data_IF_117055994081
#
_entry.id   IF_117055994081
#
_cell.length_a   1.000
_cell.length_b   1.000
_cell.length_c   1.000
_cell.angle_alpha   90.00
_cell.angle_beta   90.00
_cell.angle_gamma   90.00
#
_symmetry.space_group_name_H-M   'P 1'
#
loop_
_entity.id
_entity.type
_entity.pdbx_description
1 polymer ?
#
# COMPACT_ATOMS: atom_id res chain seq x y z
N UNK A 1 -9.31 20.53 -30.02
CA UNK A 1 -9.61 20.48 -28.61
C UNK A 1 -8.67 20.87 -27.47
N UNK A 2 -9.56 21.72 -26.70
CA UNK A 2 -8.90 22.80 -25.80
C UNK A 2 -9.20 21.76 -24.81
N UNK A 3 -7.73 21.20 -23.89
CA UNK A 3 -7.56 20.23 -23.05
C UNK A 3 -8.32 21.57 -21.86
N UNK A 4 -9.48 20.76 -21.03
CA UNK A 4 -9.88 21.61 -20.03
C UNK A 4 -8.96 21.36 -19.11
N UNK A 5 -9.45 22.63 -18.25
CA UNK A 5 -8.18 22.92 -17.06
C UNK A 5 -7.67 21.91 -16.07
N UNK A 6 -6.65 21.30 -16.03
CA UNK A 6 -6.12 20.96 -14.92
C UNK A 6 -6.83 21.43 -13.60
N UNK A 7 -7.53 21.26 -12.89
CA UNK A 7 -7.99 21.70 -11.52
C UNK A 7 -6.37 21.35 -10.92
N UNK A 8 -5.70 22.26 -10.22
CA UNK A 8 -4.44 21.64 -9.49
C UNK A 8 -5.25 20.67 -7.91
N UNK A 9 -4.94 19.63 -8.20
CA UNK A 9 -4.98 18.65 -7.04
C UNK A 9 -4.99 19.54 -5.57
N UNK A 10 -5.82 19.24 -4.62
CA UNK A 10 -5.76 19.95 -3.31
C UNK A 10 -4.80 18.41 -2.83
N UNK A 11 -3.91 18.99 -1.94
CA UNK A 11 -3.17 17.82 -1.45
C UNK A 11 -3.92 17.59 0.00
N UNK A 12 -4.86 18.53 0.03
CA UNK A 12 -6.07 18.14 1.03
C UNK A 12 -6.69 16.52 1.15
N UNK A 13 -6.88 16.90 -0.32
CA UNK A 13 -8.04 15.58 -0.55
C UNK A 13 -7.30 14.40 -0.41
N UNK A 14 -5.81 14.23 -0.45
CA UNK A 14 -5.03 12.88 -0.28
C UNK A 14 -4.66 12.91 1.30
N UNK A 15 -5.08 14.01 2.27
CA UNK A 15 -4.57 13.97 3.90
C UNK A 15 -6.15 13.36 4.14
N UNK A 16 -7.51 13.91 3.63
CA UNK A 16 -8.40 13.16 3.81
C UNK A 16 -8.85 12.04 3.90
N UNK A 17 -8.36 11.44 2.92
CA UNK A 17 -8.46 10.12 2.48
C UNK A 17 -7.39 9.57 3.37
N UNK A 18 -6.24 9.85 4.25
CA UNK A 18 -5.39 9.05 4.82
C UNK A 18 -6.28 9.15 6.21
N UNK A 19 -6.16 10.35 6.39
CA UNK A 19 -7.47 10.67 8.01
C UNK A 19 -8.48 10.20 7.74
N UNK A 20 -9.22 9.17 6.48
CA UNK A 20 -10.41 8.66 6.62
C UNK A 20 -9.89 6.63 6.64
N UNK A 21 -8.66 6.22 6.60
CA UNK A 21 -7.82 5.04 6.99
C UNK A 21 -8.08 4.33 8.24
N UNK A 22 -8.39 3.14 8.40
CA UNK A 22 -8.02 2.81 9.95
C UNK A 22 -7.15 3.32 10.47
N UNK A 23 -7.82 3.61 11.91
CA UNK A 23 -6.12 3.58 12.95
C UNK A 23 -5.61 2.96 13.45
N UNK A 24 -4.65 2.95 12.99
CA UNK A 24 -3.43 1.57 13.58
C UNK A 24 -2.12 2.16 13.84
N UNK A 25 -0.75 1.55 14.30
CA UNK A 25 0.36 2.05 14.70
C UNK A 25 1.39 2.55 13.27
N UNK A 26 0.88 2.36 12.05
CA UNK A 26 1.51 2.66 10.83
C UNK A 26 0.71 4.52 10.09
N UNK A 27 -0.37 4.06 10.37
CA UNK A 27 -1.75 5.18 10.31
C UNK A 27 -0.69 6.35 10.85
N UNK A 28 -0.57 5.91 12.13
CA UNK A 28 -0.37 6.92 13.38
C UNK A 28 1.28 7.23 12.72
N UNK A 29 1.84 6.46 12.38
CA UNK A 29 2.94 7.24 12.23
C UNK A 29 3.36 8.05 11.38
N UNK A 30 2.64 7.97 10.64
CA UNK A 30 2.64 8.72 9.13
C UNK A 30 1.53 9.98 9.86
N UNK A 31 0.21 9.97 10.40
CA UNK A 31 0.64 11.31 10.99
C UNK A 31 1.30 12.38 11.88
N UNK A 32 2.17 11.99 12.74
CA UNK A 32 3.03 12.58 13.23
C UNK A 32 4.22 13.06 11.84
N UNK A 33 4.27 14.92 11.76
CA UNK A 33 5.25 15.20 10.46
C UNK A 33 6.44 14.52 11.24
N UNK A 34 6.81 14.26 12.37
CA UNK A 34 8.51 14.32 12.82
C UNK A 34 8.68 13.21 12.04
N UNK A 35 8.13 12.11 11.82
CA UNK A 35 8.51 10.77 11.24
C UNK A 35 8.98 11.11 9.74
N UNK A 36 8.12 12.08 8.62
CA UNK A 36 8.43 12.43 7.55
C UNK A 36 9.81 13.65 7.70
N UNK A 37 10.85 12.45 6.49
CA UNK A 37 12.03 13.10 6.24
C UNK A 37 11.88 14.23 5.27
N UNK A 38 10.84 14.04 4.54
CA UNK A 38 10.53 14.80 3.08
C UNK A 38 10.04 14.57 2.19
N UNK A 39 8.98 15.61 1.69
CA UNK A 39 8.06 15.45 1.30
C UNK A 39 6.64 14.29 1.49
N UNK A 40 6.22 14.74 1.89
CA UNK A 40 4.99 14.41 2.53
C UNK A 40 3.83 13.52 2.22
N UNK A 41 3.76 14.40 1.10
CA UNK A 41 2.80 13.90 0.06
C UNK A 41 3.15 12.35 -1.24
N UNK A 42 4.50 12.24 -0.92
CA UNK A 42 4.76 10.71 -1.51
C UNK A 42 4.51 9.64 -0.27
N UNK A 43 4.95 10.28 0.93
CA UNK A 43 4.76 9.08 2.31
C UNK A 43 3.15 8.79 2.49
N UNK A 44 2.48 9.98 1.86
CA UNK A 44 0.83 9.88 2.33
C UNK A 44 0.38 9.00 0.74
N UNK A 45 0.81 9.23 -0.52
CA UNK A 45 0.39 8.27 -1.58
C UNK A 45 0.99 7.28 -1.53
N UNK A 46 2.45 6.85 -0.78
CA UNK A 46 2.63 6.01 -0.88
C UNK A 46 2.30 4.89 0.18
N UNK A 47 1.96 5.06 1.51
CA UNK A 47 0.97 4.70 2.78
C UNK A 47 -0.55 4.29 1.83
N UNK A 48 -1.09 5.18 1.13
CA UNK A 48 -2.35 4.72 -0.08
C UNK A 48 -2.44 3.84 -0.88
N UNK A 49 -1.33 3.55 -1.64
CA UNK A 49 -0.98 2.57 -2.47
C UNK A 49 -0.81 1.22 -2.35
N UNK A 50 -0.48 1.35 -0.82
CA UNK A 50 0.10 0.24 0.49
C UNK A 50 -1.08 -0.29 0.62
N UNK A 51 -2.07 0.95 1.37
CA UNK A 51 -3.41 0.32 1.59
C UNK A 51 -4.04 -0.34 0.77
N UNK A 52 -4.52 0.20 -0.61
CA UNK A 52 -4.99 -0.59 -2.15
C UNK A 52 -4.58 -1.95 -2.08
N UNK A 53 -3.32 -2.33 -2.29
CA UNK A 53 -2.82 -3.74 -2.14
C UNK A 53 -2.90 -4.42 -1.41
N UNK A 54 -2.73 -4.07 -0.04
CA UNK A 54 -3.24 -4.36 1.11
C UNK A 54 -4.89 -4.91 1.50
N UNK A 55 -5.78 -3.95 0.84
CA UNK A 55 -7.21 -4.64 0.59
C UNK A 55 -7.11 -5.18 -0.73
N UNK A 56 -6.57 -5.35 -1.64
CA UNK A 56 -7.30 -6.54 -2.63
C UNK A 56 -6.60 -7.73 -2.36
N UNK A 57 -5.48 -7.71 -1.35
CA UNK A 57 -5.44 -9.24 -1.16
C UNK A 57 -6.57 -9.93 0.26
N UNK A 58 -7.01 -9.12 0.49
CA UNK A 58 -8.32 -9.74 1.56
C UNK A 58 -9.44 -10.36 0.52
N UNK A 59 -10.06 -11.45 1.52
CA UNK A 59 -11.77 -11.99 1.04
C UNK A 59 -12.67 -10.58 0.78
N UNK A 60 -13.27 -10.57 0.18
CA UNK A 60 -14.06 -9.24 0.15
C UNK A 60 -15.51 -9.69 0.40
N UNK A 61 -16.38 -9.44 1.29
CA UNK A 61 -18.08 -10.12 1.43
C UNK A 61 -18.61 -10.11 -0.05
N UNK A 62 -19.09 -11.74 -0.09
CA UNK A 62 -20.03 -12.18 -1.19
C UNK A 62 -20.83 -10.91 -1.98
N UNK A 63 -21.25 -10.04 -1.21
CA UNK A 63 -22.44 -8.61 -1.33
C UNK A 63 -21.43 -7.46 -2.04
N UNK A 64 -20.27 -7.50 -1.32
CA UNK A 64 -19.24 -6.27 -1.74
C UNK A 64 -17.83 -6.85 -2.18
N UNK A 65 -18.34 -7.24 -3.68
CA UNK A 65 -16.87 -7.78 -4.51
C UNK A 65 -16.47 -6.40 -4.95
N UNK A 66 -17.35 -6.03 -5.94
CA UNK A 66 -17.37 -4.92 -6.63
C UNK A 66 -16.68 -3.67 -6.22
N UNK A 67 -17.90 -3.19 -5.24
CA UNK A 67 -17.33 -1.92 -4.24
C UNK A 67 -15.71 -1.89 -3.59
N UNK A 68 -15.14 -3.29 -3.48
CA UNK A 68 -13.68 -3.60 -2.76
C UNK A 68 -12.52 -3.61 -3.80
N UNK A 69 -12.97 -4.43 -5.15
CA UNK A 69 -12.28 -3.26 -6.22
C UNK A 69 -12.22 -2.11 -6.45
N UNK A 70 -13.71 -1.48 -6.63
CA UNK A 70 -13.48 0.43 -7.13
C UNK A 70 -12.95 0.70 -5.98
N UNK A 71 -13.06 0.42 -4.63
CA UNK A 71 -12.16 1.30 -3.69
C UNK A 71 -10.55 1.16 -3.89
N UNK A 72 -10.10 -0.08 -4.49
CA UNK A 72 -8.92 -0.11 -4.72
C UNK A 72 -8.21 0.41 -5.44
N UNK A 73 -9.12 0.61 -6.98
CA UNK A 73 -9.04 1.04 -8.11
C UNK A 73 -9.22 2.79 -7.84
N UNK A 74 -9.79 3.43 -6.48
CA UNK A 74 -9.99 4.49 -6.15
C UNK A 74 -8.66 4.97 -5.37
N UNK A 75 -7.83 4.19 -4.73
CA UNK A 75 -6.71 4.83 -4.21
C UNK A 75 -5.81 4.44 -4.85
N UNK A 76 -5.68 3.64 -5.87
CA UNK A 76 -4.23 3.64 -6.87
C UNK A 76 -4.06 5.34 -7.90
N UNK A 77 -5.70 5.53 -8.18
CA UNK A 77 -5.74 6.70 -8.90
C UNK A 77 -5.81 8.54 -7.85
N UNK A 78 -6.07 8.06 -6.92
CA UNK A 78 -5.12 9.22 -6.42
C UNK A 78 -3.87 9.08 -5.96
N UNK A 79 -3.09 8.00 -5.82
CA UNK A 79 -1.96 7.90 -6.31
C UNK A 79 -1.39 8.34 -7.51
N UNK A 80 -2.04 7.62 -8.14
CA UNK A 80 -1.04 8.52 -9.52
C UNK A 80 -1.36 9.90 -9.71
N UNK A 81 -2.43 10.18 -9.33
CA UNK A 81 -2.62 11.39 -9.38
C UNK A 81 -1.95 12.67 -8.44
N UNK A 82 -1.56 12.29 -7.09
CA UNK A 82 -0.49 12.89 -6.30
C UNK A 82 0.43 12.87 -7.19
N UNK A 83 1.33 11.90 -7.67
CA UNK A 83 2.72 11.89 -7.65
C UNK A 83 2.85 12.52 -9.35
N UNK A 84 1.75 12.50 -10.09
CA UNK A 84 2.09 12.85 -11.70
C UNK A 84 1.86 14.31 -11.78
N UNK A 85 1.24 15.03 -10.59
CA UNK A 85 0.86 16.52 -10.62
C UNK A 85 2.27 17.04 -10.08
N UNK A 86 3.09 16.34 -9.37
CA UNK A 86 4.49 16.36 -8.57
C UNK A 86 5.52 16.56 -9.71
N UNK A 87 5.43 16.12 -10.08
CA UNK A 87 6.13 15.13 -11.31
C UNK A 87 7.26 14.01 -11.00
N UNK A 88 6.69 13.52 -9.63
CA UNK A 88 7.17 12.21 -9.16
C UNK A 88 7.12 10.91 -9.66
N UNK A 89 7.34 11.30 -11.59
CA UNK A 89 7.08 9.98 -12.25
C UNK A 89 7.81 8.45 -11.96
N UNK A 90 9.34 8.78 -11.17
CA UNK A 90 10.41 7.72 -10.62
C UNK A 90 9.83 6.92 -9.82
N UNK A 91 8.96 7.66 -8.46
CA UNK A 91 8.40 6.97 -7.48
C UNK A 91 7.16 6.29 -7.79
N UNK A 92 6.40 6.53 -9.35
CA UNK A 92 5.22 5.91 -10.12
C UNK A 92 5.66 4.71 -10.31
N UNK A 93 6.88 4.84 -11.05
CA UNK A 93 7.93 3.77 -12.02
C UNK A 93 8.12 3.07 -10.99
N UNK A 94 8.84 3.21 -9.89
CA UNK A 94 9.25 2.39 -8.61
C UNK A 94 8.06 1.82 -8.08
N UNK A 95 6.82 2.28 -8.11
CA UNK A 95 5.58 1.72 -7.16
C UNK A 95 5.07 0.43 -8.13
N UNK A 96 5.05 0.91 -9.84
CA UNK A 96 4.53 -0.37 -10.76
C UNK A 96 5.50 -1.27 -10.81
N UNK A 97 6.98 -1.33 -10.66
CA UNK A 97 7.72 -2.50 -10.37
C UNK A 97 7.53 -3.26 -9.06
N UNK A 98 7.34 -2.00 -7.85
CA UNK A 98 7.29 -3.31 -6.74
C UNK A 98 5.48 -4.13 -6.90
N UNK A 99 4.85 -3.30 -7.56
CA UNK A 99 3.17 -4.15 -7.51
C UNK A 99 3.51 -5.15 -8.57
N UNK A 100 3.98 -4.94 -9.79
CA UNK A 100 4.40 -6.07 -10.45
C UNK A 100 4.96 -7.41 -9.76
N UNK A 101 6.09 -7.18 -8.81
CA UNK A 101 7.06 -8.33 -8.15
C UNK A 101 6.01 -8.93 -7.34
N UNK A 102 5.12 -7.90 -6.47
CA UNK A 102 4.30 -8.19 -5.31
C UNK A 102 3.54 -9.01 -5.82
N UNK A 103 2.64 -9.10 -6.98
CA UNK A 103 1.97 -9.75 -7.74
C UNK A 103 2.01 -11.17 -8.26
N UNK A 104 3.57 -10.95 -9.18
CA UNK A 104 4.89 -12.67 -9.08
C UNK A 104 4.79 -13.74 -8.02
N UNK A 105 5.02 -12.26 -6.92
CA UNK A 105 6.18 -13.15 -5.48
C UNK A 105 4.46 -14.07 -4.98
N UNK A 106 3.56 -13.26 -4.69
CA UNK A 106 2.05 -13.89 -4.45
C UNK A 106 1.47 -15.25 -5.30
N UNK A 107 1.55 -15.25 -6.60
CA UNK A 107 1.04 -15.88 -7.31
C UNK A 107 2.12 -16.95 -7.19
N UNK A 108 3.55 -17.53 -7.08
CA UNK A 108 3.98 -18.25 -7.05
C UNK A 108 4.46 -18.95 -5.71
N UNK A 109 3.78 -18.08 -4.33
CA UNK A 109 3.59 -18.42 -3.08
C UNK A 109 2.14 -19.21 -3.14
N UNK A 110 1.29 -18.69 -3.54
CA UNK A 110 0.09 -19.20 -3.36
C UNK A 110 -0.37 -20.73 -4.29
N UNK A 111 0.40 -21.36 -5.83
CA UNK A 111 1.52 -22.09 -6.25
C UNK A 111 1.92 -23.35 -5.69
N UNK A 112 2.84 -22.84 -4.89
CA UNK A 112 4.12 -23.78 -3.92
C UNK A 112 3.68 -24.05 -2.67
N UNK A 113 2.66 -23.47 -2.33
CA UNK A 113 2.36 -23.37 -0.74
C UNK A 113 3.71 -23.28 0.15
N UNK A 114 4.68 -22.74 -0.14
CA UNK A 114 5.60 -22.94 0.79
C UNK A 114 5.41 -22.02 2.01
N UNK A 115 5.99 -22.29 3.06
CA UNK A 115 5.87 -21.63 4.42
C UNK A 115 6.67 -20.55 4.59
N UNK A 116 5.73 -18.94 4.75
CA UNK A 116 6.17 -17.98 4.50
C UNK A 116 6.62 -17.54 6.16
N UNK A 117 8.31 -16.75 5.80
CA UNK A 117 9.03 -16.63 7.00
C UNK A 117 8.49 -15.34 7.14
N UNK A 118 8.52 -14.20 8.47
CA UNK A 118 8.24 -12.82 8.93
C UNK A 118 8.94 -11.99 8.09
N UNK A 119 9.93 -12.19 7.68
CA UNK A 119 10.74 -11.21 6.93
C UNK A 119 9.54 -11.33 4.96
N UNK A 120 9.41 -12.50 4.21
CA UNK A 120 9.05 -13.03 3.67
C UNK A 120 7.55 -12.09 3.34
N UNK A 121 6.86 -11.99 4.55
CA UNK A 121 5.55 -11.63 4.83
C UNK A 121 5.22 -10.46 4.79
N UNK A 122 6.33 -9.55 5.31
CA UNK A 122 6.69 -8.41 5.60
C UNK A 122 6.96 -7.50 4.46
N UNK A 123 7.73 -8.00 3.54
CA UNK A 123 7.87 -7.75 2.14
C UNK A 123 6.84 -7.86 0.96
N UNK A 124 5.95 -9.13 1.20
CA UNK A 124 4.84 -9.64 0.43
C UNK A 124 3.73 -7.98 0.73
N UNK A 125 2.96 -7.63 1.89
CA UNK A 125 2.41 -6.53 2.49
C UNK A 125 2.88 -5.39 2.18
N UNK A 126 4.53 -4.86 2.65
CA UNK A 126 4.92 -3.44 3.37
C UNK A 126 5.96 -3.59 2.21
N UNK A 127 6.19 -3.77 1.19
CA UNK A 127 7.55 -3.16 0.50
C UNK A 127 7.46 -1.94 -0.52
N UNK A 128 6.43 -1.51 -0.47
CA UNK A 128 6.07 0.04 -1.21
C UNK A 128 6.37 0.89 0.13
N UNK A 129 5.99 0.67 1.63
CA UNK A 129 6.16 1.42 2.62
C UNK A 129 8.06 1.32 3.09
N UNK A 130 8.66 -0.27 2.60
CA UNK A 130 10.43 -0.35 3.03
C UNK A 130 10.89 0.62 1.78
N UNK A 131 10.49 0.93 0.90
CA UNK A 131 10.87 1.63 -0.61
C UNK A 131 10.96 3.13 -0.15
N UNK A 132 9.89 3.82 0.97
CA UNK A 132 10.35 4.84 1.60
C UNK A 132 11.46 5.12 2.41
N UNK A 133 11.71 3.98 3.53
CA UNK A 133 12.50 3.35 4.07
C UNK A 133 14.23 3.83 3.76
N UNK A 134 13.77 2.87 2.73
CA UNK A 134 15.37 2.88 1.89
C UNK A 134 15.56 4.48 1.41
N UNK A 135 14.79 4.81 0.83
CA UNK A 135 15.03 6.16 0.19
C UNK A 135 14.92 7.95 0.73
N UNK A 136 14.59 7.25 2.08
CA UNK A 136 14.82 8.38 3.10
C UNK A 136 13.36 9.43 2.99
N UNK A 137 12.25 8.89 2.56
CA UNK A 137 11.43 9.39 2.69
C UNK A 137 10.97 9.91 4.59
N UNK A 138 10.97 8.89 5.19
CA UNK A 138 10.57 8.52 6.44
C UNK A 138 11.55 7.89 7.65
N UNK A 139 11.18 8.36 8.61
CA UNK A 139 12.23 7.44 9.45
C UNK A 139 12.72 5.96 9.62
N UNK A 140 13.28 5.33 9.73
CA UNK A 140 13.53 4.01 9.68
C UNK A 140 13.09 3.24 10.60
N UNK A 141 12.18 4.49 11.87
CA UNK A 141 11.45 3.69 12.94
C UNK A 141 10.41 2.83 12.60
N UNK A 142 9.88 3.35 11.25
CA UNK A 142 8.84 2.45 10.69
C UNK A 142 9.01 0.95 10.33
N UNK A 143 10.24 0.71 10.08
CA UNK A 143 10.25 -0.79 9.87
C UNK A 143 10.40 -1.66 11.21
N UNK A 144 10.24 -1.20 12.67
CA UNK A 144 10.09 -1.50 13.95
C UNK A 144 8.15 -1.76 13.81
N UNK A 145 7.84 -0.86 13.56
CA UNK A 145 6.03 -0.74 13.46
C UNK A 145 5.83 -2.34 12.72
N UNK A 146 6.67 -2.07 11.62
CA UNK A 146 6.22 -3.47 10.49
C UNK A 146 6.38 -4.54 11.14
N UNK A 147 7.59 -4.75 11.67
CA UNK A 147 7.69 -5.92 12.59
C UNK A 147 7.01 -6.15 13.52
N UNK A 148 6.56 -5.31 14.34
CA UNK A 148 5.48 -6.14 15.32
C UNK A 148 4.45 -6.15 14.85
N UNK A 149 3.60 -5.34 13.49
CA UNK A 149 2.25 -5.54 12.58
C UNK A 149 2.15 -6.99 12.62
N UNK A 150 3.54 -7.34 11.73
CA UNK A 150 3.99 -8.94 11.40
C UNK A 150 3.17 -9.85 12.10
N UNK A 151 4.76 -9.57 13.57
CA UNK A 151 4.15 -10.51 14.68
C UNK A 151 3.06 -10.66 15.40
N UNK A 152 2.03 -9.88 14.90
CA UNK A 152 0.62 -9.60 15.82
C UNK A 152 -0.73 -10.45 14.88
N UNK A 153 0.06 -10.56 13.71
CA UNK A 153 -1.22 -10.58 12.50
C UNK A 153 -1.72 -11.69 12.53
N UNK A 154 -2.99 -11.75 12.19
CA UNK A 154 -3.72 -12.88 11.75
C UNK A 154 -3.67 -13.46 10.17
N UNK A 155 -2.27 -14.08 10.09
CA UNK A 155 -1.75 -14.85 8.84
C UNK A 155 -3.26 -15.81 8.31
N UNK A 156 -4.54 -15.90 8.85
CA UNK A 156 -5.68 -16.43 8.52
C UNK A 156 -6.78 -15.33 7.38
N UNK A 157 -6.15 -14.32 8.01
CA UNK A 157 -7.10 -13.24 7.12
C UNK A 157 -6.01 -12.92 5.27
N UNK A 158 -5.47 -13.44 5.56
CA UNK A 158 -4.58 -13.34 3.71
C UNK A 158 -5.04 -14.32 3.01
N UNK A 159 -6.07 -14.29 2.74
CA UNK A 159 -6.27 -15.69 2.18
C UNK A 159 -5.15 -15.94 0.58
N UNK A 160 -5.17 -14.72 0.02
CA UNK A 160 -4.82 -14.49 -1.53
C UNK A 160 -3.15 -14.59 -1.24
N UNK A 161 -2.41 -14.81 -0.37
CA UNK A 161 -0.85 -15.27 0.23
C UNK A 161 -0.85 -16.43 0.78
N UNK A 162 -1.79 -16.92 1.38
CA UNK A 162 -1.37 -17.81 2.47
C UNK A 162 -2.43 -19.54 1.86
N UNK A 163 -3.48 -18.74 0.85
CA UNK A 163 -4.38 -20.07 0.55
C UNK A 163 -3.68 -21.48 0.86
N UNK A 164 -4.20 -21.98 2.36
CA UNK A 164 -4.11 -23.66 2.30
C UNK A 164 -4.88 -24.26 1.80
N UNK A 165 -6.06 -23.58 1.83
CA UNK A 165 -7.38 -24.47 1.26
C UNK A 165 -7.56 -24.70 -0.13
N UNK A 166 -6.64 -25.91 -0.78
CA UNK A 166 -7.30 -26.34 -2.00
C UNK A 166 -9.09 -26.37 -2.07
N UNK A 167 -9.46 -25.78 -2.76
CA UNK A 167 -10.72 -26.04 -3.18
C UNK A 167 -10.78 -25.56 -4.29
N UNK A 168 -10.30 -26.91 -5.75
CA UNK A 168 -10.52 -26.45 -6.68
C UNK A 168 -12.64 -26.84 -7.19
#
# INVERSE_FOLDING_TARGET
MKYSAVQPYNDSQLQDLIDDLEQNEITEFFSDNNNIIHKKYISDAVLLFTHALNQLDKVPDVNNREGHVLTGDFYFSEFYSALSQHGEMQVVHDMVGISKELSSKKSRQYEDKKVLTDSDLKYLLFAPLLYLIDNGYVKSDLDNILDRVIKNMDQRELAYIINTKGER
#
